data_IF_276721963581
#
_entry.id   IF_276721963581
#
_cell.length_a   1.000
_cell.length_b   1.000
_cell.length_c   1.000
_cell.angle_alpha   90.00
_cell.angle_beta   90.00
_cell.angle_gamma   90.00
#
_symmetry.space_group_name_H-M   'P 1'
#
loop_
_entity.id
_entity.type
_entity.pdbx_description
1 polymer ?
#
# COMPACT_ATOMS: atom_id res chain seq x y z
N UNK A 1 -1.56 -58.35 -28.74
CA UNK A 1 -0.69 -57.09 -29.31
C UNK A 1 -1.95 -55.38 -28.77
N UNK A 2 -1.89 -55.60 -27.24
CA UNK A 2 -2.85 -54.34 -27.57
C UNK A 2 -2.01 -52.71 -27.52
N UNK A 3 -2.63 -52.07 -28.47
CA UNK A 3 -1.96 -51.03 -27.96
C UNK A 3 -2.38 -50.17 -27.08
N UNK A 4 -2.30 -50.01 -26.12
CA UNK A 4 -2.95 -48.79 -24.58
C UNK A 4 -2.25 -48.03 -25.42
N UNK A 5 -3.44 -46.97 -25.84
CA UNK A 5 -3.22 -45.46 -26.30
C UNK A 5 -3.59 -44.97 -25.00
N UNK A 6 -1.87 -44.49 -24.31
CA UNK A 6 -1.58 -43.32 -24.00
C UNK A 6 -2.58 -42.08 -24.13
N UNK A 7 -3.75 -41.83 -23.55
CA UNK A 7 -4.48 -40.59 -24.06
C UNK A 7 -3.42 -39.24 -23.59
N UNK A 8 -3.11 -39.04 -24.89
CA UNK A 8 -2.43 -37.49 -24.96
C UNK A 8 -3.54 -36.12 -24.03
N UNK A 9 -3.14 -35.97 -22.86
CA UNK A 9 -3.48 -35.31 -21.60
C UNK A 9 -3.90 -34.04 -22.63
N UNK A 10 -4.85 -33.89 -23.53
CA UNK A 10 -4.78 -32.32 -24.61
C UNK A 10 -6.08 -31.88 -23.30
N UNK A 11 -5.33 -31.26 -22.26
CA UNK A 11 -5.45 -30.35 -21.24
C UNK A 11 -4.67 -29.20 -20.95
N UNK A 12 -4.42 -28.79 -22.15
CA UNK A 12 -4.02 -27.03 -22.30
C UNK A 12 -4.39 -26.27 -20.68
N UNK A 13 -3.61 -26.53 -19.95
CA UNK A 13 -3.69 -25.63 -18.56
C UNK A 13 -3.50 -24.01 -19.03
N UNK A 14 -4.17 -23.34 -19.90
CA UNK A 14 -3.73 -22.15 -20.13
C UNK A 14 -4.29 -21.02 -19.44
N UNK A 15 -5.40 -21.55 -18.85
CA UNK A 15 -6.16 -21.18 -18.13
C UNK A 15 -5.96 -20.40 -16.67
N UNK A 16 -4.81 -21.60 -16.07
CA UNK A 16 -4.37 -21.31 -14.61
C UNK A 16 -3.16 -20.12 -15.00
N UNK A 17 -2.40 -19.72 -16.18
CA UNK A 17 -1.46 -18.88 -16.17
C UNK A 17 -1.93 -17.47 -16.60
N UNK A 18 -2.88 -17.25 -17.64
CA UNK A 18 -3.94 -16.34 -17.80
C UNK A 18 -4.31 -15.32 -16.44
N UNK A 19 -4.86 -16.42 -15.62
CA UNK A 19 -6.13 -15.76 -14.06
C UNK A 19 -5.13 -15.47 -13.60
N UNK A 20 -3.90 -15.80 -12.87
CA UNK A 20 -2.65 -15.76 -11.98
C UNK A 20 -2.02 -14.44 -12.62
N UNK A 21 -1.67 -14.19 -13.82
CA UNK A 21 -1.05 -13.02 -14.62
C UNK A 21 -2.03 -11.91 -14.59
N UNK A 22 -3.06 -12.08 -14.81
CA UNK A 22 -4.52 -11.05 -14.93
C UNK A 22 -4.40 -10.31 -13.38
N UNK A 23 -4.37 -11.07 -12.70
CA UNK A 23 -4.90 -10.72 -10.96
C UNK A 23 -3.90 -9.94 -10.70
N UNK A 24 -2.38 -10.53 -10.76
CA UNK A 24 -0.89 -9.63 -10.48
C UNK A 24 -0.73 -8.64 -11.04
N UNK A 25 -1.03 -8.17 -12.30
CA UNK A 25 -1.34 -7.00 -13.12
C UNK A 25 -2.18 -6.26 -12.71
N UNK A 26 -3.59 -6.70 -12.49
CA UNK A 26 -4.55 -5.77 -12.33
C UNK A 26 -4.33 -4.82 -10.65
N UNK A 27 -3.73 -5.84 -9.93
CA UNK A 27 -3.80 -5.32 -8.68
C UNK A 27 -2.51 -4.48 -8.52
N UNK A 28 -1.08 -4.96 -9.41
CA UNK A 28 0.02 -3.98 -9.97
C UNK A 28 -0.33 -2.42 -10.26
N UNK A 29 -1.38 -2.55 -10.73
CA UNK A 29 -2.08 -0.96 -11.44
C UNK A 29 -2.71 -0.12 -10.56
N UNK A 30 -3.58 -0.98 -9.52
CA UNK A 30 -4.06 -0.45 -8.38
C UNK A 30 -3.54 -0.16 -7.17
N UNK A 31 -2.46 -0.86 -7.21
CA UNK A 31 -1.32 -0.44 -6.38
C UNK A 31 -0.67 0.52 -6.23
N UNK A 32 -0.22 0.94 -7.79
CA UNK A 32 0.15 1.92 -8.49
C UNK A 32 0.01 3.01 -8.49
N UNK A 33 -1.79 2.83 -8.43
CA UNK A 33 -2.62 4.22 -8.07
C UNK A 33 -2.60 4.62 -6.73
N UNK A 34 -2.42 3.18 -5.72
CA UNK A 34 -2.36 3.79 -4.23
C UNK A 34 -1.16 4.41 -3.69
N UNK A 35 -0.12 4.17 -4.46
CA UNK A 35 1.53 4.38 -4.14
C UNK A 35 1.34 6.07 -4.51
N UNK A 36 0.60 6.37 -5.61
CA UNK A 36 0.47 7.88 -6.43
C UNK A 36 -0.45 8.05 -5.15
N UNK A 37 -1.50 8.09 -4.71
CA UNK A 37 -2.20 8.53 -3.35
C UNK A 37 -1.16 8.67 -2.34
N UNK A 38 -0.54 7.66 -1.71
CA UNK A 38 0.14 7.86 -0.49
C UNK A 38 1.22 9.05 -0.59
N UNK A 39 1.85 9.33 -2.37
CA UNK A 39 3.08 10.18 -2.25
C UNK A 39 2.17 11.48 -2.11
N UNK A 40 1.07 11.38 -3.00
CA UNK A 40 -0.03 12.61 -2.82
C UNK A 40 0.08 13.29 -1.44
N UNK A 41 -0.33 12.54 -0.61
CA UNK A 41 -0.44 12.55 0.69
C UNK A 41 0.81 13.32 1.29
N UNK A 42 1.50 13.11 0.81
CA UNK A 42 3.15 13.68 1.96
C UNK A 42 3.35 14.78 0.93
N UNK A 43 2.92 14.98 0.03
CA UNK A 43 3.62 16.16 -1.15
C UNK A 43 2.98 17.37 -0.32
N UNK A 44 1.16 16.83 -0.63
CA UNK A 44 0.30 17.94 -0.61
C UNK A 44 0.06 18.12 0.79
N UNK A 45 0.42 19.75 1.43
CA UNK A 45 0.25 20.27 2.94
C UNK A 45 -0.56 20.28 3.46
N UNK A 46 -1.85 19.35 3.16
CA UNK A 46 -3.05 19.72 3.57
C UNK A 46 -3.55 18.52 4.07
N UNK A 47 -3.13 18.03 5.30
CA UNK A 47 -3.67 16.75 6.38
C UNK A 47 -4.75 17.40 7.41
N UNK A 48 -4.37 18.85 7.62
CA UNK A 48 -5.40 19.57 8.57
C UNK A 48 -5.55 21.17 8.19
N UNK A 49 -6.55 21.48 7.49
CA UNK A 49 -6.88 23.04 7.16
C UNK A 49 -8.06 23.44 7.83
N UNK A 50 -7.66 25.02 8.03
CA UNK A 50 -8.49 25.65 8.60
C UNK A 50 -8.67 26.48 7.54
N UNK A 51 -10.32 27.34 7.53
CA UNK A 51 -11.05 28.36 6.53
C UNK A 51 -11.52 29.06 7.68
N UNK A 52 -11.53 30.15 7.25
CA UNK A 52 -12.22 31.62 7.73
C UNK A 52 -13.13 32.11 7.36
N UNK A 53 -13.91 32.80 6.87
CA UNK A 53 -14.59 33.27 6.06
C UNK A 53 -14.74 34.94 5.94
N UNK A 54 -14.41 35.06 7.29
CA UNK A 54 -14.12 36.72 7.39
C UNK A 54 -13.13 37.05 8.64
N UNK A 55 -12.11 37.11 8.38
CA UNK A 55 -11.53 37.72 7.07
C UNK A 55 -11.13 36.45 6.13
N UNK A 56 -11.47 36.46 5.07
CA UNK A 56 -11.21 34.92 4.27
C UNK A 56 -9.81 34.62 4.28
N UNK A 57 -9.01 33.47 5.11
CA UNK A 57 -7.78 33.01 4.90
C UNK A 57 -7.82 31.51 5.41
N UNK A 58 -6.89 30.64 4.65
CA UNK A 58 -6.75 29.47 4.58
C UNK A 58 -5.91 29.46 5.32
N UNK A 59 -5.44 28.32 6.15
CA UNK A 59 -3.94 27.96 6.81
C UNK A 59 -4.53 26.25 6.82
N UNK A 60 -2.72 25.85 6.39
CA UNK A 60 -2.82 24.42 5.98
C UNK A 60 -1.65 23.35 7.01
N UNK A 61 -2.03 22.55 7.07
CA UNK A 61 -0.55 21.13 8.14
C UNK A 61 -0.39 20.15 7.34
N UNK A 62 0.66 20.50 6.77
CA UNK A 62 0.89 19.14 6.02
C UNK A 62 1.96 18.54 6.88
N UNK A 63 2.27 17.46 6.40
CA UNK A 63 3.41 16.27 7.49
C UNK A 63 4.88 17.70 7.88
N UNK A 64 5.56 17.99 6.70
CA UNK A 64 6.48 18.38 6.89
C UNK A 64 6.85 19.76 6.92
N UNK A 65 5.98 20.47 5.96
CA UNK A 65 5.49 21.66 5.62
C UNK A 65 4.03 22.35 6.31
N UNK A 66 4.00 23.57 6.94
CA UNK A 66 2.78 24.56 7.06
C UNK A 66 2.58 25.60 5.90
N UNK A 67 1.60 25.85 5.78
CA UNK A 67 0.91 26.93 4.22
C UNK A 67 0.10 28.13 5.12
N UNK A 68 0.05 29.27 4.91
CA UNK A 68 -0.45 30.25 5.48
C UNK A 68 -1.12 31.48 4.06
N UNK A 69 -2.15 31.23 3.75
CA UNK A 69 -2.45 32.55 2.50
C UNK A 69 -2.95 33.75 3.23
N UNK A 70 -2.57 34.13 4.50
CA UNK A 70 -1.95 35.58 5.21
C UNK A 70 -0.63 36.08 4.89
N UNK A 71 0.41 35.36 5.07
CA UNK A 71 1.61 35.72 4.58
C UNK A 71 1.63 35.22 2.95
N UNK A 72 1.15 34.18 2.58
CA UNK A 72 1.42 33.99 1.27
C UNK A 72 2.54 32.60 1.66
N UNK A 73 3.19 32.18 2.14
CA UNK A 73 4.48 31.04 2.79
C UNK A 73 4.29 30.33 3.10
N UNK A 74 5.27 29.44 2.68
CA UNK A 74 5.11 27.82 3.27
C UNK A 74 6.34 27.55 4.18
N UNK A 75 5.99 27.25 5.35
CA UNK A 75 7.35 27.24 5.86
C UNK A 75 7.22 25.93 6.14
N UNK A 76 8.91 25.50 6.46
CA UNK A 76 9.17 23.64 7.07
C UNK A 76 8.25 23.54 8.56
N UNK A 77 7.59 22.66 8.85
CA UNK A 77 6.90 22.18 10.24
C UNK A 77 6.88 20.72 10.60
N UNK A 78 7.27 20.48 11.94
CA UNK A 78 7.40 21.47 12.99
C UNK A 78 8.41 22.02 12.81
N UNK A 79 8.44 23.13 13.27
CA UNK A 79 10.02 24.03 13.76
C UNK A 79 10.05 23.90 15.33
N UNK A 80 11.50 24.96 15.95
CA UNK A 80 11.75 24.37 16.80
C UNK A 80 10.92 25.78 17.70
N UNK A 81 10.34 26.48 17.69
CA UNK A 81 9.02 27.28 18.27
C UNK A 81 8.13 26.35 18.33
N UNK A 82 7.74 26.03 17.12
CA UNK A 82 6.51 25.30 17.84
C UNK A 82 5.83 24.18 18.81
N UNK A 83 7.60 23.65 19.19
CA UNK A 83 7.78 22.54 20.49
C UNK A 83 8.21 22.70 21.28
N UNK A 84 8.06 24.29 22.06
CA UNK A 84 8.30 24.17 23.55
C UNK A 84 6.74 23.83 24.35
N UNK A 85 7.63 24.05 25.81
CA UNK A 85 7.19 23.59 26.62
C UNK A 85 6.06 21.85 26.68
N UNK A 86 4.81 22.79 26.64
CA UNK A 86 3.87 21.21 26.51
C UNK A 86 3.43 20.82 24.91
N UNK A 87 3.78 21.51 24.08
CA UNK A 87 3.76 21.30 22.66
C UNK A 87 4.81 20.22 22.26
N UNK A 88 5.59 19.60 22.96
CA UNK A 88 6.71 18.72 22.85
C UNK A 88 6.20 16.99 22.20
N UNK A 89 4.91 17.17 23.48
CA UNK A 89 4.37 15.81 23.14
C UNK A 89 3.53 15.84 21.53
N UNK A 90 2.97 17.03 20.99
CA UNK A 90 2.14 17.25 19.82
C UNK A 90 3.29 17.05 18.81
N UNK A 91 4.75 17.48 18.64
CA UNK A 91 5.82 17.16 18.01
C UNK A 91 6.20 16.61 17.62
N UNK A 92 6.50 15.44 18.98
CA UNK A 92 7.00 13.94 18.82
C UNK A 92 6.41 13.34 18.12
N UNK A 93 4.78 13.07 18.04
CA UNK A 93 4.30 12.59 17.18
C UNK A 93 3.60 12.81 16.16
N UNK A 94 3.82 14.04 15.59
CA UNK A 94 3.83 14.62 14.18
C UNK A 94 4.79 14.16 13.77
N UNK A 95 5.86 14.17 14.33
CA UNK A 95 7.41 14.18 13.85
C UNK A 95 6.87 12.19 13.36
N UNK A 96 6.46 11.48 14.15
CA UNK A 96 6.54 10.09 13.99
C UNK A 96 5.63 9.95 12.74
N UNK A 97 4.25 10.63 12.81
CA UNK A 97 3.53 10.14 11.56
C UNK A 97 4.30 10.71 10.19
N UNK A 98 5.50 12.15 10.31
CA UNK A 98 6.26 11.90 9.08
C UNK A 98 7.13 10.48 8.97
N UNK A 99 7.87 10.34 9.93
CA UNK A 99 8.53 9.04 9.88
C UNK A 99 7.75 7.94 8.92
N UNK A 100 6.33 7.55 9.51
CA UNK A 100 5.60 6.41 9.35
C UNK A 100 5.31 6.25 7.89
N UNK A 101 4.90 7.60 7.42
CA UNK A 101 4.30 7.78 5.73
C UNK A 101 5.78 7.71 4.84
N UNK A 102 6.66 7.85 5.80
CA UNK A 102 7.86 7.32 4.78
C UNK A 102 8.54 6.46 4.46
N UNK A 103 8.52 5.56 5.93
CA UNK A 103 8.70 4.18 5.81
C UNK A 103 7.48 3.49 4.95
N UNK A 104 6.50 3.86 4.64
CA UNK A 104 4.88 3.29 4.17
C UNK A 104 5.08 3.22 2.69
N UNK A 105 5.90 4.20 2.10
CA UNK A 105 6.71 4.28 0.71
C UNK A 105 7.96 3.71 0.16
N UNK A 106 8.52 3.27 1.35
CA UNK A 106 9.50 2.48 1.00
C UNK A 106 9.32 1.12 0.77
N UNK A 107 8.31 0.72 2.00
CA UNK A 107 7.37 -0.78 2.08
C UNK A 107 6.40 -0.92 0.40
N UNK A 108 6.23 0.66 0.01
CA UNK A 108 5.48 0.11 -1.28
C UNK A 108 6.40 0.07 -2.47
N UNK A 109 7.75 0.79 -2.50
CA UNK A 109 8.33 0.79 -3.54
C UNK A 109 9.26 -1.15 -3.35
N UNK A 110 8.97 -1.81 -2.33
CA UNK A 110 9.70 -3.06 -1.93
C UNK A 110 8.52 -3.74 -3.01
N UNK A 111 7.20 -3.63 -2.58
CA UNK A 111 5.95 -4.43 -3.06
C UNK A 111 6.07 -4.06 -4.60
N UNK A 112 6.52 -2.99 -5.00
CA UNK A 112 6.11 -2.93 -6.89
C UNK A 112 7.36 -3.69 -7.29
N UNK A 113 8.58 -3.41 -6.66
CA UNK A 113 9.80 -4.40 -7.27
C UNK A 113 9.57 -5.54 -7.46
N UNK A 114 8.95 -6.55 -5.83
CA UNK A 114 8.10 -7.83 -5.93
C UNK A 114 6.84 -8.06 -6.82
N UNK A 115 6.10 -7.36 -7.50
CA UNK A 115 4.92 -7.48 -8.36
C UNK A 115 6.06 -7.57 -9.57
N UNK A 116 7.00 -6.63 -9.84
CA UNK A 116 7.58 -6.47 -11.18
C UNK A 116 8.02 -8.05 -11.01
N UNK A 117 8.78 -8.91 -10.36
CA UNK A 117 9.81 -10.01 -10.00
C UNK A 117 8.90 -11.19 -10.17
N UNK A 118 7.99 -10.93 -9.29
CA UNK A 118 6.55 -11.83 -9.69
C UNK A 118 5.85 -12.06 -10.88
N UNK A 119 5.96 -11.00 -12.03
CA UNK A 119 5.20 -11.36 -13.37
C UNK A 119 6.30 -11.46 -14.16
N UNK A 120 7.75 -11.01 -14.24
CA UNK A 120 8.73 -11.05 -15.07
C UNK A 120 9.40 -12.53 -14.84
N UNK A 121 9.64 -13.20 -13.59
CA UNK A 121 9.51 -14.40 -13.02
C UNK A 121 9.31 -15.77 -13.56
N UNK A 122 9.51 -16.67 -13.27
CA UNK A 122 8.92 -18.27 -13.71
C UNK A 122 7.74 -18.75 -12.65
N UNK A 123 7.11 -19.54 -13.60
CA UNK A 123 6.25 -20.49 -12.55
C UNK A 123 6.69 -20.23 -11.14
N UNK A 124 7.26 -20.79 -10.61
CA UNK A 124 7.63 -21.07 -9.33
C UNK A 124 7.44 -19.78 -8.37
N UNK A 125 7.52 -18.37 -9.10
CA UNK A 125 8.34 -17.29 -8.12
C UNK A 125 6.13 -16.54 -8.08
N UNK A 126 5.61 -17.07 -9.33
CA UNK A 126 3.94 -16.70 -9.14
C UNK A 126 3.25 -17.43 -8.68
N UNK A 127 3.97 -18.72 -8.14
CA UNK A 127 2.84 -19.75 -7.03
C UNK A 127 3.19 -19.39 -5.81
N UNK A 128 4.50 -18.76 -5.61
CA UNK A 128 4.92 -18.91 -3.83
C UNK A 128 5.02 -17.35 -3.56
N UNK A 129 5.28 -16.28 -4.58
CA UNK A 129 5.41 -15.45 -4.96
C UNK A 129 4.54 -14.64 -3.60
N UNK A 130 3.10 -14.95 -3.73
CA UNK A 130 2.12 -14.07 -3.24
C UNK A 130 2.18 -13.97 -1.52
N UNK A 131 3.04 -14.97 -0.58
CA UNK A 131 3.15 -14.31 0.67
C UNK A 131 3.73 -13.36 1.09
N UNK A 132 4.82 -13.22 0.74
CA UNK A 132 5.97 -12.36 0.96
C UNK A 132 5.51 -10.68 0.27
N UNK A 133 4.60 -10.94 -0.73
CA UNK A 133 4.20 -9.45 -1.32
C UNK A 133 2.90 -9.18 -0.58
N UNK A 134 1.66 -9.90 -0.33
CA UNK A 134 0.80 -9.56 0.69
C UNK A 134 1.18 -9.25 1.76
N UNK A 135 2.21 -9.68 2.61
CA UNK A 135 2.65 -9.68 3.64
C UNK A 135 3.65 -7.73 3.61
N UNK A 136 4.10 -7.45 2.60
CA UNK A 136 4.56 -6.61 2.73
C UNK A 136 3.79 -5.48 2.03
N UNK A 137 2.76 -5.84 1.77
CA UNK A 137 1.73 -4.80 1.22
C UNK A 137 0.86 -4.36 2.12
N UNK A 138 0.53 -5.74 3.13
CA UNK A 138 0.10 -5.64 4.51
C UNK A 138 0.21 -4.91 5.56
N UNK A 139 1.84 -4.86 5.77
CA UNK A 139 2.64 -4.16 6.68
C UNK A 139 2.51 -2.53 6.02
N UNK A 140 2.82 -2.68 4.76
CA UNK A 140 2.50 -1.01 4.19
C UNK A 140 1.14 0.01 4.61
N UNK A 141 0.14 -0.89 4.80
CA UNK A 141 -1.19 -0.59 5.03
C UNK A 141 -1.37 -0.16 6.59
N UNK A 142 -1.00 -0.92 7.11
CA UNK A 142 -0.91 -0.98 8.58
C UNK A 142 -0.42 0.40 9.53
N UNK A 143 0.76 0.59 8.68
CA UNK A 143 1.60 1.51 8.97
C UNK A 143 1.08 3.05 8.35
N UNK A 144 0.67 2.98 7.18
CA UNK A 144 -0.49 4.25 7.01
C UNK A 144 -1.59 4.55 7.92
N UNK A 145 -2.05 3.33 8.24
CA UNK A 145 -3.25 3.43 8.91
C UNK A 145 -2.90 3.44 10.58
N UNK A 146 -2.12 3.68 10.76
CA UNK A 146 -1.04 4.30 12.29
C UNK A 146 -0.50 5.17 12.03
N UNK A 147 -0.32 5.77 11.23
CA UNK A 147 0.27 7.52 10.90
C UNK A 147 -1.14 8.34 10.85
N UNK A 148 -1.96 7.91 10.05
CA UNK A 148 -3.85 8.18 9.50
C UNK A 148 -4.17 8.46 11.29
N UNK A 149 -4.24 7.28 11.70
CA UNK A 149 -4.84 7.36 13.20
C UNK A 149 -4.38 8.45 14.11
N UNK A 150 -2.99 8.60 14.43
CA UNK A 150 -2.17 9.45 14.99
C UNK A 150 -2.59 10.84 15.13
N UNK A 151 -2.82 11.36 13.56
CA UNK A 151 -3.50 12.56 13.00
C UNK A 151 -4.85 13.14 13.74
N UNK A 152 -5.67 11.80 13.24
CA UNK A 152 -6.98 11.77 14.08
C UNK A 152 -7.16 12.01 15.57
N UNK A 153 -5.93 11.11 16.22
CA UNK A 153 -5.85 11.27 17.67
C UNK A 153 -5.42 12.45 18.07
N UNK A 154 -4.44 13.46 17.34
CA UNK A 154 -3.88 14.67 17.94
C UNK A 154 -5.25 15.91 16.95
N UNK A 155 -5.83 15.22 16.13
CA UNK A 155 -7.07 16.67 15.73
C UNK A 155 -8.57 16.66 16.70
N UNK A 156 -8.31 15.21 17.46
CA UNK A 156 -9.43 15.47 18.42
C UNK A 156 -9.04 15.55 19.90
N UNK A 157 -8.00 15.68 20.39
CA UNK A 157 -7.43 15.67 21.71
C UNK A 157 -6.59 17.24 22.03
N UNK A 158 -5.92 18.03 20.92
CA UNK A 158 -5.16 19.06 20.93
C UNK A 158 -5.71 20.49 20.70
N UNK A 159 -6.22 21.39 21.85
CA UNK A 159 -7.02 22.28 21.87
C UNK A 159 -6.35 23.36 20.44
N UNK A 160 -4.81 22.81 20.29
CA UNK A 160 -4.86 23.35 18.83
C UNK A 160 -5.90 23.63 17.79
N UNK A 161 -6.53 22.43 17.87
CA UNK A 161 -7.62 22.14 15.87
C UNK A 161 -9.23 22.86 17.36
N UNK A 162 -9.01 23.96 17.41
CA UNK A 162 -10.27 24.55 17.57
C UNK A 162 -11.29 24.26 16.36
N UNK A 163 -12.55 24.75 16.45
CA UNK A 163 -13.94 24.84 16.21
C UNK A 163 -13.12 25.38 15.05
N UNK A 164 -13.26 24.70 13.68
CA UNK A 164 -12.81 25.64 12.13
C UNK A 164 -11.89 24.65 11.72
N UNK A 165 -11.20 23.93 11.89
CA UNK A 165 -10.35 22.95 11.31
C UNK A 165 -10.89 21.57 10.96
N UNK A 166 -10.68 21.21 10.04
CA UNK A 166 -11.15 19.71 9.53
C UNK A 166 -9.95 19.01 8.78
N UNK A 167 -10.19 17.93 8.60
CA UNK A 167 -9.72 17.08 8.50
C UNK A 167 -9.41 17.10 6.42
N UNK A 168 -8.52 17.07 5.87
CA UNK A 168 -8.60 17.54 4.45
C UNK A 168 -7.68 16.77 3.18
N UNK A 169 -7.70 16.96 2.19
CA UNK A 169 -7.63 16.19 1.10
C UNK A 169 -6.32 15.16 0.96
N UNK A 170 -5.18 15.31 1.60
CA UNK A 170 -4.06 14.80 2.04
C UNK A 170 -4.48 13.40 3.02
N UNK A 171 -5.37 13.47 4.05
CA UNK A 171 -5.49 12.58 4.90
C UNK A 171 -7.04 11.73 4.67
N UNK A 172 -7.22 12.27 3.43
CA UNK A 172 -8.18 11.27 2.37
C UNK A 172 -7.89 10.72 1.82
N UNK A 173 -6.62 10.96 1.07
CA UNK A 173 -5.16 10.33 0.17
C UNK A 173 -5.45 8.97 1.05
N UNK A 174 -4.60 9.76 2.32
CA UNK A 174 -4.03 8.27 2.75
C UNK A 174 -4.99 7.03 2.93
N UNK A 175 -6.30 7.60 3.47
CA UNK A 175 -7.37 6.87 3.91
C UNK A 175 -7.73 6.06 2.91
N UNK A 176 -8.14 6.28 1.39
CA UNK A 176 -8.09 5.79 0.50
C UNK A 176 -6.71 4.49 0.61
N UNK A 177 -5.54 5.22 -0.01
CA UNK A 177 -4.65 4.75 -0.33
C UNK A 177 -4.17 2.97 0.55
N UNK A 178 -4.63 3.69 2.18
CA UNK A 178 -4.10 1.99 2.58
C UNK A 178 -5.55 0.98 2.61
N UNK A 179 -7.12 1.68 2.45
CA UNK A 179 -8.11 0.75 2.10
C UNK A 179 -7.39 0.15 0.59
N UNK A 180 -7.12 0.44 -0.34
CA UNK A 180 -6.98 -0.07 -1.80
C UNK A 180 -5.92 -1.11 -1.55
N UNK A 181 -5.04 -0.94 -0.57
CA UNK A 181 -3.60 -1.87 -0.28
C UNK A 181 -4.21 -3.07 0.27
N UNK A 182 -5.02 -2.78 1.45
CA UNK A 182 -5.83 -3.63 2.12
C UNK A 182 -6.55 -4.89 0.68
N UNK A 183 -7.20 -4.22 0.21
CA UNK A 183 -7.73 -4.46 -1.05
C UNK A 183 -6.69 -5.69 -1.86
N UNK A 184 -5.61 -4.45 -2.88
CA UNK A 184 -4.73 -5.98 -3.12
C UNK A 184 -4.10 -6.61 -2.92
N UNK A 185 -3.99 -7.12 -0.83
CA UNK A 185 -3.35 -7.86 -0.20
C UNK A 185 -4.35 -8.78 -0.62
N UNK A 186 -5.73 -8.74 -0.13
CA UNK A 186 -6.81 -9.74 -0.15
C UNK A 186 -6.60 -10.22 -1.41
N UNK A 187 -7.21 -9.60 -2.44
CA UNK A 187 -7.09 -10.01 -3.34
C UNK A 187 -5.67 -11.22 -3.97
N UNK A 188 -5.09 -10.96 -3.64
CA UNK A 188 -3.54 -11.44 -4.18
C UNK A 188 -3.82 -12.60 -3.30
N UNK A 189 -4.24 -12.44 -2.02
CA UNK A 189 -4.41 -14.24 -0.99
C UNK A 189 -5.36 -14.43 -1.85
N UNK A 190 -6.68 -14.22 -1.76
CA UNK A 190 -7.16 -14.90 -2.41
C UNK A 190 -7.13 -15.78 -3.66
N UNK A 191 -6.55 -15.25 -4.76
CA UNK A 191 -6.35 -15.84 -5.99
C UNK A 191 -5.37 -16.68 -5.83
N UNK A 192 -4.45 -16.24 -5.18
CA UNK A 192 -3.28 -17.67 -4.52
C UNK A 192 -3.78 -18.72 -3.90
N UNK A 193 -4.82 -18.82 -3.07
CA UNK A 193 -5.72 -19.96 -2.22
C UNK A 193 -6.71 -20.39 -3.06
N UNK A 194 -7.32 -19.96 -3.96
CA UNK A 194 -8.59 -20.02 -4.89
C UNK A 194 -7.77 -20.64 -6.48
N UNK A 195 -7.19 -20.09 -7.14
CA UNK A 195 -7.08 -20.34 -8.49
C UNK A 195 -5.68 -21.65 -8.93
N UNK A 196 -6.19 -22.48 -9.69
CA UNK A 196 -5.52 -23.44 -9.91
C UNK A 196 -3.85 -23.23 -10.20
N UNK A 197 -2.98 -24.11 -9.31
CA UNK A 197 -1.83 -24.34 -9.83
C UNK A 197 -1.79 -23.95 -11.83
N UNK A 198 -0.48 -23.49 -11.92
CA UNK A 198 -0.65 -23.05 -13.52
C UNK A 198 -0.25 -24.83 -14.05
N UNK A 199 -0.86 -24.92 -15.12
CA UNK A 199 -0.69 -26.85 -15.44
C UNK A 199 0.95 -26.46 -16.27
N UNK A 200 1.85 -27.16 -16.34
CA UNK A 200 3.16 -27.56 -17.11
C UNK A 200 3.92 -28.23 -16.62
N UNK A 201 4.31 -28.25 -14.70
CA UNK A 201 5.19 -29.39 -14.97
C UNK A 201 4.47 -30.81 -13.94
N UNK A 202 4.99 -31.87 -15.28
CA UNK A 202 4.21 -32.96 -14.81
C UNK A 202 5.58 -33.58 -14.04
N UNK A 203 4.96 -33.77 -12.98
CA UNK A 203 5.52 -34.82 -11.85
C UNK A 203 6.71 -35.94 -12.50
N UNK A 204 7.80 -35.89 -12.73
CA UNK A 204 8.87 -37.33 -12.74
C UNK A 204 8.60 -38.02 -11.74
N UNK A 205 8.08 -39.20 -12.62
CA UNK A 205 8.20 -40.35 -11.98
C UNK A 205 8.91 -40.62 -10.63
N UNK A 206 9.04 -41.03 -9.35
CA UNK A 206 9.71 -41.51 -8.52
C UNK A 206 10.73 -43.00 -9.16
N UNK A 207 11.89 -42.84 -9.01
CA UNK A 207 12.77 -43.99 -9.82
C UNK A 207 12.42 -45.77 -9.17
N UNK A 208 11.22 -45.70 -7.83
CA UNK A 208 10.79 -46.62 -7.93
C UNK A 208 9.60 -47.30 -8.68
N UNK A 209 8.80 -46.26 -9.43
CA UNK A 209 7.87 -46.70 -10.19
C UNK A 209 8.83 -47.30 -11.41
N UNK A 210 10.10 -47.22 -12.18
CA UNK A 210 10.81 -47.88 -13.30
C UNK A 210 10.98 -48.97 -12.91
N UNK A 211 10.90 -49.69 -11.86
CA UNK A 211 11.50 -50.86 -11.55
C UNK A 211 10.69 -51.81 -11.58
N UNK A 212 8.97 -51.31 -11.99
CA UNK A 212 7.88 -52.74 -12.12
C UNK A 212 7.63 -53.02 -13.57
N UNK A 213 8.39 -52.32 -14.67
CA UNK A 213 8.19 -52.88 -16.08
C UNK A 213 9.36 -53.49 -16.68
#
# INVERSE_FOLDING_TARGET
MDFHLVPHGTDRNYTGFFTKTIVYTGTLVIFLASLGLTIASIVVPKWVTYQSDKPNYDYSYGLHRRCSSITDTCESFPQREDCHGEDRYFCSMWRSVGFLMSFAIVLQGISVVTYLVILSGGKRLRENGWSFLSLMVGLSAIVQAAGMSIVAYLFDNEDRFFVGWKLDQSWVFCTVSWCISLFCAGAVILAAKVLPSEGGYELIPDHDDLRIT
#
